data_IF_863975868734
#
_entry.id   IF_863975868734
#
_cell.length_a   1.000
_cell.length_b   1.000
_cell.length_c   1.000
_cell.angle_alpha   90.00
_cell.angle_beta   90.00
_cell.angle_gamma   90.00
#
_symmetry.space_group_name_H-M   'P 1'
#
loop_
_entity.id
_entity.type
_entity.pdbx_description
1 polymer ?
#
# COMPACT_ATOMS: atom_id res chain seq x y z
N UNK A 1 -16.33 14.07 20.69
CA UNK A 1 -17.08 15.21 19.73
C UNK A 1 -16.52 14.71 18.47
N UNK A 2 -17.47 14.63 17.36
CA UNK A 2 -17.06 14.39 15.75
C UNK A 2 -17.17 15.84 15.27
N UNK A 3 -16.32 16.42 14.61
CA UNK A 3 -16.34 17.33 13.86
C UNK A 3 -17.57 17.18 12.75
N UNK A 4 -18.19 18.54 11.97
CA UNK A 4 -18.98 18.45 10.75
C UNK A 4 -18.44 17.87 9.63
N UNK A 5 -16.95 17.54 9.88
CA UNK A 5 -16.72 17.08 8.44
C UNK A 5 -16.60 15.54 8.47
N UNK A 6 -16.91 15.07 9.66
CA UNK A 6 -16.90 13.23 9.59
C UNK A 6 -15.08 13.20 9.70
N UNK A 7 -14.61 13.69 9.17
CA UNK A 7 -13.10 13.40 9.77
C UNK A 7 -12.87 12.96 10.95
N UNK A 8 -13.12 12.01 11.57
CA UNK A 8 -12.84 10.85 12.56
C UNK A 8 -11.08 11.01 12.72
N UNK A 9 -10.64 12.21 13.34
CA UNK A 9 -9.09 12.76 14.22
C UNK A 9 -8.86 11.06 15.25
N UNK A 10 -9.42 9.88 14.94
CA UNK A 10 -8.85 9.40 16.14
C UNK A 10 -7.59 9.00 15.34
N UNK A 11 -6.42 9.92 15.29
CA UNK A 11 -5.19 8.97 15.49
C UNK A 11 -5.29 7.63 16.20
N UNK A 12 -5.76 6.79 16.47
CA UNK A 12 -5.26 5.59 16.76
C UNK A 12 -3.92 5.11 16.84
N UNK A 13 -3.07 5.78 17.75
CA UNK A 13 -1.49 5.07 17.64
C UNK A 13 -0.67 4.07 17.75
N UNK A 14 -1.43 3.18 17.72
CA UNK A 14 -0.78 1.79 17.34
C UNK A 14 -1.01 0.50 16.82
N UNK A 15 -1.38 1.07 15.59
CA UNK A 15 -1.39 -0.38 14.51
C UNK A 15 0.03 -0.76 14.58
N UNK A 16 0.24 -2.26 14.97
CA UNK A 16 1.54 -3.19 14.69
C UNK A 16 2.04 -2.93 13.32
N UNK A 17 3.58 -2.34 13.08
CA UNK A 17 4.07 -2.35 11.63
C UNK A 17 3.91 -3.63 11.13
N UNK A 18 3.20 -3.62 10.01
CA UNK A 18 3.49 -4.61 9.21
C UNK A 18 4.56 -5.11 7.81
N UNK A 19 4.70 -6.28 7.33
CA UNK A 19 6.07 -6.21 6.45
C UNK A 19 5.23 -6.24 4.70
N UNK A 20 5.27 -5.36 4.10
CA UNK A 20 5.03 -5.59 2.82
C UNK A 20 5.94 -6.23 1.90
N UNK A 21 5.13 -7.24 1.16
CA UNK A 21 6.04 -8.04 0.28
C UNK A 21 5.46 -7.67 -1.08
N UNK A 22 6.65 -7.37 -1.99
CA UNK A 22 6.34 -6.95 -3.53
C UNK A 22 7.41 -7.02 -4.21
N UNK A 23 7.25 -7.80 -5.34
CA UNK A 23 8.45 -8.04 -6.45
C UNK A 23 9.03 -6.80 -7.02
N UNK A 24 11.01 -6.77 -6.62
CA UNK A 24 11.42 -5.76 -7.51
C UNK A 24 10.75 -5.58 -9.03
N UNK A 25 10.38 -4.22 -9.65
CA UNK A 25 10.46 -4.25 -10.73
C UNK A 25 11.37 -4.65 -12.10
N UNK A 26 12.60 -4.23 -11.63
CA UNK A 26 13.73 -4.76 -12.76
C UNK A 26 14.45 -6.10 -13.09
N UNK A 27 13.92 -6.89 -11.28
CA UNK A 27 14.82 -7.97 -11.45
C UNK A 27 14.00 -9.16 -10.72
N UNK A 28 12.64 -8.84 -9.99
CA UNK A 28 11.62 -9.88 -9.81
C UNK A 28 11.70 -10.42 -8.26
N UNK A 29 12.78 -9.76 -7.83
CA UNK A 29 13.40 -10.31 -6.29
C UNK A 29 12.21 -9.97 -6.05
N UNK A 30 11.65 -10.20 -4.03
CA UNK A 30 10.87 -10.14 -3.58
C UNK A 30 11.20 -9.19 -2.41
N UNK A 31 10.79 -7.85 -2.56
CA UNK A 31 11.28 -6.47 -0.83
C UNK A 31 10.34 -6.59 -0.15
N UNK A 32 11.30 -6.70 0.68
CA UNK A 32 9.74 -6.53 2.07
C UNK A 32 10.78 -4.98 3.06
N UNK A 33 9.06 -4.65 3.43
CA UNK A 33 9.59 -3.09 3.87
C UNK A 33 8.87 -3.19 4.60
N UNK A 34 8.80 -2.22 5.96
CA UNK A 34 8.07 -2.33 6.98
C UNK A 34 7.15 -0.92 6.44
N UNK A 35 5.70 -0.99 6.45
CA UNK A 35 5.01 -0.02 6.57
C UNK A 35 3.52 0.27 7.92
N UNK A 36 3.32 0.94 8.06
CA UNK A 36 2.30 1.78 9.38
C UNK A 36 0.75 0.77 8.89
N UNK A 37 0.57 1.14 7.31
CA UNK A 37 -0.76 0.89 7.44
C UNK A 37 -0.99 -0.10 5.71
N UNK A 38 -1.64 -0.93 5.52
CA UNK A 38 -1.72 -1.27 4.24
C UNK A 38 -2.53 -1.07 3.54
N UNK A 39 -2.19 -0.34 2.24
CA UNK A 39 -2.99 0.31 1.53
C UNK A 39 -3.26 -0.47 0.28
N UNK A 40 -4.21 -0.25 -0.58
CA UNK A 40 -4.77 -1.11 -1.79
C UNK A 40 -3.84 -0.79 -2.85
N UNK A 41 -3.38 0.32 -2.82
CA UNK A 41 -2.44 0.66 -3.95
C UNK A 41 -0.85 1.56 -2.88
N UNK A 42 -0.15 1.30 -3.33
CA UNK A 42 1.22 1.67 -3.13
C UNK A 42 2.56 1.96 -4.55
N UNK A 43 3.02 2.73 -4.35
CA UNK A 43 4.03 3.33 -5.03
C UNK A 43 5.21 2.79 -4.72
N UNK A 44 6.08 2.08 -5.51
CA UNK A 44 7.56 1.64 -5.09
C UNK A 44 8.43 1.69 -6.78
N UNK A 45 9.39 2.46 -6.45
CA UNK A 45 10.32 2.68 -7.51
C UNK A 45 9.88 2.87 -9.13
N UNK A 46 8.82 3.92 -9.15
CA UNK A 46 7.95 4.14 -10.19
C UNK A 46 7.02 3.43 -10.48
N UNK A 47 7.31 1.93 -9.99
CA UNK A 47 6.15 1.11 -10.03
C UNK A 47 5.18 0.95 -9.87
N UNK A 48 3.92 1.18 -9.68
CA UNK A 48 2.36 0.76 -9.21
C UNK A 48 2.17 -1.28 -8.68
N UNK A 49 2.23 -0.84 -7.22
CA UNK A 49 1.33 -1.71 -6.65
C UNK A 49 0.37 -1.91 -6.20
N UNK A 50 -0.68 -3.11 -6.25
CA UNK A 50 -1.59 -3.44 -5.45
C UNK A 50 -1.75 -4.10 -4.55
N UNK A 51 -2.59 -4.33 -3.57
CA UNK A 51 -2.72 -5.10 -2.66
C UNK A 51 -3.43 -6.31 -3.07
N UNK A 52 -2.78 -7.47 -2.36
CA UNK A 52 -3.39 -8.81 -3.19
C UNK A 52 -3.86 -9.68 -2.04
N UNK A 53 -2.94 -9.95 -1.04
CA UNK A 53 -3.02 -10.64 0.27
C UNK A 53 -2.67 -10.22 1.69
N UNK A 54 -3.23 -10.75 2.67
CA UNK A 54 -2.28 -10.26 4.27
C UNK A 54 -2.14 -11.81 4.71
N UNK A 55 -1.27 -12.07 5.51
CA UNK A 55 -0.83 -13.42 6.44
C UNK A 55 0.00 -12.97 7.24
N UNK A 56 0.02 -13.40 8.54
CA UNK A 56 0.31 -13.02 9.61
C UNK A 56 1.53 -11.62 9.80
N UNK A 57 0.47 -10.51 9.56
CA UNK A 57 1.40 -9.54 9.81
C UNK A 57 2.15 -9.22 8.64
N UNK A 58 2.23 -9.78 7.37
CA UNK A 58 2.71 -9.53 6.28
C UNK A 58 1.57 -9.37 5.31
N UNK A 59 1.73 -8.00 4.54
CA UNK A 59 0.82 -7.37 3.47
C UNK A 59 1.47 -7.94 1.85
N UNK A 60 0.85 -9.22 0.81
CA UNK A 60 1.55 -9.14 -0.24
C UNK A 60 0.81 -8.62 -1.65
N UNK A 61 2.28 -7.95 -2.28
CA UNK A 61 2.03 -6.86 -3.33
C UNK A 61 2.07 -7.65 -4.82
N UNK A 62 1.04 -7.26 -5.29
CA UNK A 62 1.49 -7.32 -6.99
C UNK A 62 1.36 -6.20 -8.15
N UNK A 63 2.60 -6.31 -8.57
CA UNK A 63 2.32 -5.25 -9.87
C UNK A 63 1.05 -5.23 -10.38
N UNK A 64 0.85 -3.99 -10.84
CA UNK A 64 -0.28 -3.22 -11.31
C UNK A 64 0.21 -3.52 -12.73
N UNK A 65 -0.42 -4.72 -13.83
CA UNK A 65 -0.14 -4.78 -15.32
C UNK A 65 -0.09 -3.87 -16.00
N UNK A 66 -0.52 -2.55 -15.78
CA UNK A 66 -1.23 -1.28 -16.68
C UNK A 66 0.35 -0.39 -15.85
N UNK A 67 1.76 -0.54 -16.89
CA UNK A 67 2.64 0.41 -16.64
C UNK A 67 2.87 1.45 -17.80
N UNK A 68 1.53 1.87 -18.22
CA UNK A 68 1.56 3.32 -18.93
C UNK A 68 1.18 4.58 -18.06
N UNK A 69 2.24 5.39 -18.13
CA UNK A 69 2.17 6.55 -17.01
C UNK A 69 1.04 6.88 -16.44
N UNK A 70 1.52 7.00 -14.60
CA UNK A 70 -0.22 6.51 -14.16
C UNK A 70 -1.31 8.18 -14.19
N UNK A 71 -2.29 7.77 -15.23
CA UNK A 71 -3.15 8.20 -15.37
C UNK A 71 -4.37 8.36 -14.07
N UNK A 72 -3.71 8.59 -12.94
CA UNK A 72 -4.86 9.22 -11.82
C UNK A 72 -5.54 7.47 -11.36
N UNK A 73 -4.70 6.51 -10.44
CA UNK A 73 -5.42 5.53 -9.35
C UNK A 73 -6.34 6.44 -8.74
N UNK A 74 -6.62 7.75 -8.33
CA UNK A 74 -7.15 8.62 -7.38
C UNK A 74 -8.11 9.25 -8.54
N UNK A 75 -8.99 8.52 -8.67
CA UNK A 75 -10.24 9.13 -9.81
C UNK A 75 -10.90 9.56 -8.61
N UNK A 76 -11.36 10.91 -8.23
CA UNK A 76 -12.31 11.42 -7.76
C UNK A 76 -13.75 10.33 -7.44
#
# INVERSE_FOLDING_TARGET
MIDEHGCDLTYSEERPPMVAVFPHPLHGRLVERVILMASNCIQFNDCWYTFSWKENGTAYYKPVEYCEPAVSCCGH
#
